data_IF_182774948904
#
_entry.id   IF_182774948904
#
_cell.length_a   1.000
_cell.length_b   1.000
_cell.length_c   1.000
_cell.angle_alpha   90.00
_cell.angle_beta   90.00
_cell.angle_gamma   90.00
#
_symmetry.space_group_name_H-M   'P 1'
#
loop_
_entity.id
_entity.type
_entity.pdbx_description
1 polymer ?
#
# COMPACT_ATOMS: atom_id res chain seq x y z
N UNK A 1 -0.41 -1.37 9.78
CA UNK A 1 -0.94 -1.09 7.99
C UNK A 1 -0.91 -2.29 8.15
N UNK A 2 -1.76 -3.40 7.51
CA UNK A 2 -1.48 -4.67 7.02
C UNK A 2 -1.56 -5.03 5.71
N UNK A 3 -1.30 -5.93 5.62
CA UNK A 3 -1.20 -6.57 3.96
C UNK A 3 -2.65 -6.36 2.92
N UNK A 4 -2.50 -5.89 2.39
CA UNK A 4 -3.91 -5.33 1.35
C UNK A 4 -4.46 -4.22 1.75
N UNK A 5 -3.62 -3.33 2.45
CA UNK A 5 -4.36 -1.85 3.55
C UNK A 5 -3.82 -0.86 1.66
N UNK A 6 -4.87 0.27 1.23
CA UNK A 6 -4.46 1.20 0.75
C UNK A 6 -4.04 2.11 1.21
N UNK A 7 -2.55 2.71 0.65
CA UNK A 7 -1.88 3.45 1.35
C UNK A 7 -1.12 4.92 0.03
N UNK A 8 -0.96 6.02 0.41
CA UNK A 8 -0.58 7.32 0.13
C UNK A 8 1.18 6.79 0.20
N UNK A 9 1.99 6.76 -0.60
CA UNK A 9 3.19 7.34 -0.80
C UNK A 9 3.65 8.11 -1.22
N UNK A 10 4.83 9.22 -0.66
CA UNK A 10 5.48 10.31 -1.10
C UNK A 10 6.55 9.52 -1.95
N UNK A 11 6.43 9.76 -3.27
CA UNK A 11 7.69 9.24 -4.53
C UNK A 11 8.48 10.42 -4.24
N UNK A 12 9.39 10.17 -5.40
CA UNK A 12 10.47 11.29 -5.39
C UNK A 12 9.93 12.46 -6.62
N UNK A 13 10.08 13.54 -6.20
CA UNK A 13 9.39 14.90 -6.88
C UNK A 13 8.38 15.48 -6.33
N UNK A 14 8.33 14.60 -4.65
CA UNK A 14 6.63 15.45 -3.82
C UNK A 14 5.74 14.88 -4.30
N UNK A 15 5.49 14.39 -5.52
CA UNK A 15 4.11 13.16 -5.62
C UNK A 15 3.92 12.47 -4.17
N UNK A 16 2.51 12.35 -4.65
CA UNK A 16 2.05 10.96 -3.78
C UNK A 16 1.24 9.67 -4.56
N UNK A 17 1.19 8.85 -4.58
CA UNK A 17 0.93 8.13 -5.34
C UNK A 17 -0.23 6.83 -4.46
N UNK A 18 -1.09 6.19 -5.01
CA UNK A 18 -1.51 4.86 -3.95
C UNK A 18 -0.57 3.75 -4.57
N UNK A 19 -0.78 2.91 -3.43
CA UNK A 19 -0.02 1.75 -3.62
C UNK A 19 -1.10 0.90 -2.50
N UNK A 20 -0.56 -0.14 -2.32
CA UNK A 20 -1.13 -1.54 -1.41
C UNK A 20 -0.03 -2.14 -0.93
N UNK A 21 -0.30 -2.31 0.64
CA UNK A 21 0.96 -3.00 1.36
C UNK A 21 0.95 -4.31 0.63
N UNK A 22 2.29 -5.10 1.08
CA UNK A 22 2.59 -6.04 0.71
C UNK A 22 3.09 -7.27 1.79
N UNK A 23 4.06 -5.85 2.51
CA UNK A 23 4.34 -6.47 3.93
C UNK A 23 4.63 -5.64 5.09
N UNK A 24 4.54 -5.56 5.96
CA UNK A 24 4.51 -4.58 7.49
C UNK A 24 6.27 -5.12 8.04
N UNK A 25 7.09 -4.83 8.06
CA UNK A 25 8.54 -5.06 8.26
C UNK A 25 8.97 -3.56 9.35
N UNK A 26 8.88 -3.55 10.57
CA UNK A 26 9.19 -2.92 11.45
C UNK A 26 8.90 -1.10 10.79
N UNK A 27 10.22 -0.87 10.40
CA UNK A 27 10.08 0.68 9.90
C UNK A 27 10.33 0.88 8.30
N UNK A 28 10.02 -0.35 7.73
CA UNK A 28 9.75 -0.15 6.13
C UNK A 28 8.35 -0.77 5.64
N UNK A 29 7.36 -0.74 4.94
CA UNK A 29 6.67 -1.51 4.28
C UNK A 29 7.14 -1.30 3.22
N UNK A 30 6.95 -2.95 2.77
CA UNK A 30 6.91 -3.24 0.76
C UNK A 30 5.42 -3.13 0.94
N UNK A 31 5.12 -2.18 -0.68
CA UNK A 31 4.16 -1.72 -1.37
C UNK A 31 3.68 -2.45 -2.39
N UNK A 32 2.96 -2.39 -2.94
CA UNK A 32 2.87 -2.72 -4.69
C UNK A 32 1.86 -1.83 -5.74
N UNK A 33 2.15 -1.92 -6.75
CA UNK A 33 0.79 -1.34 -7.68
C UNK A 33 -0.44 -2.19 -7.47
N UNK A 34 -1.50 -1.56 -7.37
CA UNK A 34 -2.96 -1.96 -7.69
C UNK A 34 -3.43 -3.11 -8.29
N UNK A 35 -2.83 -2.55 -9.46
CA UNK A 35 -2.87 -4.17 -10.41
C UNK A 35 -1.53 -5.35 -10.53
N UNK A 36 -0.41 -4.86 -9.72
CA UNK A 36 0.06 -6.22 -9.37
C UNK A 36 -0.41 -7.02 -8.61
N UNK A 37 -0.82 -6.32 -7.18
CA UNK A 37 -1.47 -7.14 -6.30
C UNK A 37 -2.77 -7.93 -6.44
N UNK A 38 -4.00 -7.36 -7.76
CA UNK A 38 -4.68 -7.84 -8.44
C UNK A 38 -4.52 -9.35 -9.62
N UNK A 39 -3.74 -9.08 -10.04
CA UNK A 39 -2.41 -10.41 -10.30
C UNK A 39 -2.33 -11.62 -9.81
N UNK A 40 -1.11 -10.97 -8.62
CA UNK A 40 -0.94 -11.79 -7.57
C UNK A 40 -1.93 -12.91 -7.11
N UNK A 41 -2.60 -11.76 -6.40
CA UNK A 41 -3.88 -12.70 -5.77
C UNK A 41 -4.81 -13.68 -6.68
N UNK A 42 -4.98 -13.48 -8.15
CA UNK A 42 -5.61 -14.35 -9.09
C UNK A 42 -4.23 -15.42 -9.07
N UNK A 43 -2.93 -15.32 -9.19
CA UNK A 43 -2.15 -16.56 -9.59
C UNK A 43 -1.86 -17.02 -8.04
N UNK A 44 -2.19 -16.90 -7.15
CA UNK A 44 -1.99 -17.36 -6.11
C UNK A 44 -0.80 -17.38 -5.28
N UNK A 45 -0.04 -15.93 -5.82
CA UNK A 45 1.13 -15.85 -5.31
C UNK A 45 1.86 -14.66 -4.95
N UNK A 46 3.35 -14.79 -4.11
CA UNK A 46 3.32 -12.98 -3.42
C UNK A 46 3.53 -11.86 -4.18
N UNK A 47 2.71 -10.83 -4.11
CA UNK A 47 2.84 -9.81 -5.14
C UNK A 47 4.47 -8.94 -5.15
N UNK A 48 4.81 -8.53 -6.20
CA UNK A 48 6.43 -8.28 -6.41
C UNK A 48 6.40 -6.43 -5.79
N UNK A 49 6.75 -6.04 -4.93
CA UNK A 49 6.75 -4.83 -4.22
C UNK A 49 8.56 -3.92 -3.91
N UNK A 50 7.93 -3.06 -3.43
CA UNK A 50 9.26 -2.09 -3.11
C UNK A 50 8.86 -1.89 -1.45
N UNK A 51 10.51 -1.52 -0.80
CA UNK A 51 10.27 -0.97 0.49
C UNK A 51 10.28 0.56 0.83
N UNK A 52 9.44 0.67 1.30
CA UNK A 52 9.22 2.48 1.54
C UNK A 52 9.33 2.31 2.67
N UNK A 53 10.08 3.36 3.22
CA UNK A 53 10.18 3.92 5.15
C UNK A 53 8.63 4.44 5.68
N UNK A 54 8.67 3.56 6.57
CA UNK A 54 7.24 4.33 7.12
C UNK A 54 6.60 5.72 7.11
N UNK A 55 8.09 6.04 6.75
CA UNK A 55 7.92 7.70 7.39
C UNK A 55 7.19 8.58 6.43
N UNK A 56 7.26 7.78 5.14
CA UNK A 56 6.93 7.99 3.68
C UNK A 56 5.42 7.86 3.30
N UNK A 57 4.41 7.13 4.12
CA UNK A 57 3.80 6.41 3.87
C UNK A 57 2.43 6.90 4.51
N UNK A 58 1.06 7.14 4.27
CA UNK A 58 -0.17 7.91 5.15
C UNK A 58 -0.75 6.72 4.69
N UNK A 59 -1.37 6.03 5.89
CA UNK A 59 -2.76 5.43 5.74
C UNK A 59 -3.72 6.18 5.34
N UNK A 60 -4.38 5.83 4.56
CA UNK A 60 -5.89 6.46 3.94
C UNK A 60 -6.95 5.70 5.04
N UNK A 61 -6.98 6.72 5.74
CA UNK A 61 -8.74 6.97 6.44
C UNK A 61 -9.45 6.42 5.81
N UNK A 62 -9.98 5.08 5.68
CA UNK A 62 -11.27 5.22 5.69
C UNK A 62 -12.81 5.83 6.52
N UNK A 63 -12.89 7.13 5.57
CA UNK A 63 -14.29 7.78 6.22
C UNK A 63 -15.05 6.69 6.26
N UNK A 64 -15.66 6.34 7.49
CA UNK A 64 -16.92 5.28 7.84
C UNK A 64 -17.96 6.45 6.82
N UNK A 65 -18.33 5.99 5.93
CA UNK A 65 -19.64 6.76 5.67
C UNK A 65 -20.54 6.24 6.58
N UNK A 66 -21.28 7.32 7.52
CA UNK A 66 -22.07 7.27 8.71
C UNK A 66 -23.53 7.19 7.51
N UNK A 67 -24.15 6.09 7.44
CA UNK A 67 -25.48 6.32 6.68
C UNK A 67 -26.15 6.35 8.07
N UNK A 68 -26.82 7.81 7.84
CA UNK A 68 -28.15 8.35 8.62
C UNK A 68 -29.17 7.78 8.32
#
# INVERSE_FOLDING_TARGET
MQPGDRVMVKVFGGRTVNRIVVQALGNTVVICRPDEWREAVKENRQPNGVGFPLSDVRQMRQVKKQRA
#
